data_IF_300479641296
#
_entry.id   IF_300479641296
#
_cell.length_a   1.000
_cell.length_b   1.000
_cell.length_c   1.000
_cell.angle_alpha   90.00
_cell.angle_beta   90.00
_cell.angle_gamma   90.00
#
_symmetry.space_group_name_H-M   'P 1'
#
loop_
_entity.id
_entity.type
_entity.pdbx_description
1 polymer ?
#
# COMPACT_ATOMS: atom_id res chain seq x y z
N UNK A 1 21.51 50.61 -11.97
CA UNK A 1 20.84 49.39 -10.43
C UNK A 1 22.39 48.84 -10.12
N UNK A 2 22.49 49.12 -8.99
CA UNK A 2 23.54 48.60 -8.78
C UNK A 2 23.72 47.54 -7.33
N UNK A 3 25.00 46.49 -7.47
CA UNK A 3 24.76 44.99 -7.31
C UNK A 3 24.60 44.91 -6.17
N UNK A 4 24.60 46.15 -5.04
CA UNK A 4 23.79 45.65 -3.38
C UNK A 4 22.67 45.10 -3.65
N UNK A 5 21.47 45.76 -4.28
CA UNK A 5 20.39 45.25 -4.45
C UNK A 5 20.25 43.30 -4.78
N UNK A 6 21.35 42.92 -5.73
CA UNK A 6 21.19 41.14 -5.69
C UNK A 6 22.06 40.66 -4.03
N UNK A 7 22.73 41.02 -3.92
CA UNK A 7 23.58 40.70 -2.23
C UNK A 7 22.54 40.66 -1.43
N UNK A 8 21.94 41.83 -1.03
CA UNK A 8 20.50 41.54 -0.39
C UNK A 8 19.58 41.07 -0.32
N UNK A 9 19.03 40.42 -2.10
CA UNK A 9 18.03 39.28 -2.53
C UNK A 9 19.03 37.87 -1.89
N UNK A 10 19.91 37.96 -2.28
CA UNK A 10 21.14 36.55 -2.04
C UNK A 10 21.10 36.38 -0.55
N UNK A 11 21.29 37.28 0.24
CA UNK A 11 21.41 37.24 1.63
C UNK A 11 20.21 36.43 2.73
N UNK A 12 18.61 37.15 1.83
CA UNK A 12 17.38 36.33 2.39
C UNK A 12 16.89 34.79 1.65
N UNK A 13 17.54 34.77 0.58
CA UNK A 13 17.53 33.44 0.05
C UNK A 13 18.63 32.83 0.62
N UNK A 14 19.41 32.99 1.19
CA UNK A 14 20.51 31.91 2.30
C UNK A 14 19.90 31.76 3.95
N UNK A 15 19.71 33.07 4.07
CA UNK A 15 19.16 32.57 5.31
C UNK A 15 17.70 31.85 5.47
N UNK A 16 17.12 31.44 4.21
CA UNK A 16 15.89 30.47 4.56
C UNK A 16 16.47 29.42 4.16
N UNK A 17 17.55 28.97 3.68
CA UNK A 17 17.97 27.81 3.01
C UNK A 17 19.03 27.34 4.28
N UNK A 18 18.93 27.49 5.34
CA UNK A 18 19.43 27.43 6.48
C UNK A 18 18.58 26.81 7.26
N UNK A 19 17.18 26.90 7.45
CA UNK A 19 16.28 26.94 8.52
C UNK A 19 16.07 25.49 8.74
N UNK A 20 16.52 24.71 9.37
CA UNK A 20 16.07 22.77 9.65
C UNK A 20 14.49 22.61 9.18
N UNK A 21 14.39 22.31 7.87
CA UNK A 21 12.90 22.16 7.80
C UNK A 21 12.98 20.56 8.54
N UNK A 22 12.11 20.23 9.63
CA UNK A 22 12.07 19.08 9.95
C UNK A 22 10.64 18.63 9.60
N UNK A 23 10.79 17.35 8.33
CA UNK A 23 9.82 16.46 7.71
C UNK A 23 9.40 15.74 8.99
N UNK A 24 8.64 16.22 9.03
CA UNK A 24 7.40 15.20 10.29
C UNK A 24 6.53 14.75 9.24
N UNK A 25 6.66 13.09 9.17
CA UNK A 25 5.60 12.33 8.57
C UNK A 25 4.57 12.53 9.09
N UNK A 26 3.21 12.95 8.83
CA UNK A 26 2.07 12.91 9.33
C UNK A 26 1.75 11.46 9.12
N UNK A 27 1.68 11.04 10.19
CA UNK A 27 0.89 9.75 10.73
C UNK A 27 -0.55 10.09 10.64
N UNK A 28 -1.39 9.07 9.54
CA UNK A 28 -2.77 8.93 9.66
C UNK A 28 -3.10 9.41 11.11
N UNK A 29 -3.78 10.66 10.93
CA UNK A 29 -4.82 10.85 12.53
C UNK A 29 -5.32 10.21 12.44
N UNK A 30 -5.52 9.16 13.51
CA UNK A 30 -6.77 9.02 14.18
C UNK A 30 -7.77 9.73 14.90
N UNK A 31 -8.98 9.54 14.38
CA UNK A 31 -10.07 10.71 14.80
C UNK A 31 -11.30 9.51 15.80
N UNK A 32 -11.75 10.06 16.27
CA UNK A 32 -13.39 9.84 16.65
C UNK A 32 -14.22 9.15 15.23
N UNK A 33 -14.03 9.46 14.45
CA UNK A 33 -14.62 9.18 13.22
C UNK A 33 -14.32 8.18 12.18
N UNK A 34 -12.95 7.96 12.48
CA UNK A 34 -12.34 7.27 11.32
C UNK A 34 -11.68 5.50 12.01
N UNK A 35 -12.24 5.50 13.18
CA UNK A 35 -12.10 4.49 14.16
C UNK A 35 -12.97 3.83 14.52
N UNK A 36 -12.95 2.12 14.27
CA UNK A 36 -14.89 1.55 14.40
C UNK A 36 -14.47 0.35 15.48
N UNK A 37 -15.40 0.28 16.77
CA UNK A 37 -15.05 -0.64 17.72
C UNK A 37 -14.90 -2.19 17.02
N UNK A 38 -14.25 -2.75 17.64
CA UNK A 38 -13.11 -4.00 17.46
C UNK A 38 -11.86 -4.13 16.79
N UNK A 39 -11.31 -3.33 16.38
CA UNK A 39 -10.24 -2.57 15.40
C UNK A 39 -9.27 -2.51 16.62
N UNK A 40 -8.32 -3.40 16.00
CA UNK A 40 -6.68 -3.06 16.81
C UNK A 40 -5.57 -2.04 16.20
N UNK A 41 -4.77 -1.85 17.66
CA UNK A 41 -4.29 -0.46 17.58
C UNK A 41 -2.89 -0.79 18.14
N UNK A 42 -1.46 -0.25 17.95
CA UNK A 42 -0.28 -0.27 18.71
C UNK A 42 -0.25 1.11 19.02
N UNK A 43 0.27 1.22 20.36
CA UNK A 43 0.84 2.14 21.31
C UNK A 43 1.94 2.71 20.80
N UNK A 44 1.67 4.13 20.00
CA UNK A 44 3.15 5.00 19.30
C UNK A 44 3.73 5.58 20.10
N UNK A 45 3.33 6.04 21.13
CA UNK A 45 3.79 7.20 22.60
C UNK A 45 3.71 6.52 23.91
N UNK A 46 5.19 6.52 24.61
CA UNK A 46 5.56 6.19 25.89
C UNK A 46 4.72 6.65 27.24
N UNK A 47 3.83 5.22 27.85
CA UNK A 47 3.04 5.35 29.12
C UNK A 47 1.84 6.72 29.47
N UNK A 48 0.62 5.71 28.97
CA UNK A 48 -0.44 6.12 28.98
C UNK A 48 -1.53 5.39 29.84
N UNK A 49 -1.37 5.48 31.03
CA UNK A 49 -2.41 4.93 32.20
C UNK A 49 -1.61 3.17 32.47
N UNK A 50 -2.12 2.54 31.81
CA UNK A 50 -2.07 1.00 31.85
C UNK A 50 -0.73 0.05 30.69
N UNK A 51 -0.74 1.02 29.75
CA UNK A 51 -0.17 0.27 28.66
C UNK A 51 1.07 0.93 28.00
N UNK A 52 2.00 0.32 27.50
CA UNK A 52 2.97 0.60 26.95
C UNK A 52 3.30 1.26 25.34
N UNK A 53 4.85 1.89 25.10
CA UNK A 53 4.54 1.62 23.98
C UNK A 53 5.14 0.03 23.19
N UNK A 54 4.30 -0.19 21.67
CA UNK A 54 4.31 -0.96 21.49
C UNK A 54 3.06 -2.50 21.68
N UNK A 55 2.30 -1.82 22.64
CA UNK A 55 1.11 -2.82 23.27
C UNK A 55 0.09 -2.87 22.47
N UNK A 56 0.00 -3.58 21.40
CA UNK A 56 -1.59 -4.10 20.90
C UNK A 56 -2.75 -4.28 21.65
N UNK A 57 -3.66 -3.52 21.29
CA UNK A 57 -4.67 -2.99 22.08
C UNK A 57 -6.33 -3.00 21.17
N UNK A 58 -7.01 -2.92 21.75
CA UNK A 58 -8.14 -3.33 21.02
C UNK A 58 -9.42 -2.36 20.93
N UNK A 59 -9.81 -1.33 20.29
CA UNK A 59 -10.91 -0.79 20.67
C UNK A 59 -12.13 -1.19 21.04
N UNK A 60 -12.56 -1.01 22.22
CA UNK A 60 -13.92 -1.70 22.95
C UNK A 60 -14.98 -1.58 23.61
N UNK A 61 -15.11 -0.01 23.11
CA UNK A 61 -16.03 0.72 23.00
C UNK A 61 -15.79 2.13 22.72
N UNK A 62 -16.61 2.42 21.72
CA UNK A 62 -16.39 4.43 20.60
C UNK A 62 -17.78 5.09 21.69
N UNK A 63 -16.99 5.63 22.40
CA UNK A 63 -18.16 6.93 23.00
C UNK A 63 -18.03 8.04 22.33
N UNK A 64 -17.64 8.42 21.54
CA UNK A 64 -17.88 9.81 20.35
C UNK A 64 -16.57 10.51 20.82
N UNK A 65 -15.41 10.33 21.60
CA UNK A 65 -14.85 10.84 22.00
C UNK A 65 -13.41 10.85 21.59
N UNK A 66 -12.49 11.76 21.62
CA UNK A 66 -11.08 11.54 21.16
C UNK A 66 -10.26 10.49 22.06
N UNK A 67 -11.11 9.66 23.29
CA UNK A 67 -10.53 9.18 24.42
C UNK A 67 -11.37 7.87 24.55
N UNK A 68 -11.90 7.23 22.85
CA UNK A 68 -12.40 5.57 23.90
C UNK A 68 -11.77 5.04 24.79
N UNK A 69 -12.31 3.87 24.97
CA UNK A 69 -11.98 2.81 25.99
C UNK A 69 -11.39 1.45 24.82
N UNK A 70 -10.29 1.09 25.02
CA UNK A 70 -9.51 0.42 24.54
C UNK A 70 -8.83 -0.72 25.94
N UNK A 71 -8.76 -2.50 25.37
CA UNK A 71 -8.35 -3.07 26.30
C UNK A 71 -7.12 -4.03 25.60
N UNK A 72 -6.57 -4.32 26.15
CA UNK A 72 -5.18 -5.65 26.14
C UNK A 72 -5.44 -7.11 26.01
N UNK A 73 -4.83 -8.13 25.40
CA UNK A 73 -5.16 -9.07 25.55
C UNK A 73 -5.41 -10.02 26.87
N UNK A 74 -4.74 -9.07 27.86
CA UNK A 74 -5.12 -9.66 29.53
C UNK A 74 -6.63 -9.17 30.05
N UNK A 75 -7.09 -8.53 29.16
CA UNK A 75 -8.52 -7.92 29.63
C UNK A 75 -8.16 -6.62 30.06
N UNK A 76 -7.45 -5.91 30.15
CA UNK A 76 -7.41 -4.67 31.05
C UNK A 76 -6.97 -3.72 30.36
N UNK A 77 -8.32 -2.71 30.68
CA UNK A 77 -9.23 -1.38 29.96
C UNK A 77 -8.35 -0.35 30.76
N UNK A 78 -8.26 0.82 29.42
CA UNK A 78 -8.03 1.91 29.62
C UNK A 78 -8.52 3.08 28.80
N UNK A 79 -8.90 4.21 28.71
CA UNK A 79 -8.65 5.47 27.86
C UNK A 79 -7.94 5.79 27.04
N UNK A 80 -7.75 5.42 25.94
CA UNK A 80 -6.80 6.05 25.20
C UNK A 80 -6.88 7.32 23.89
N UNK A 81 -6.12 8.18 24.20
CA UNK A 81 -6.14 9.38 23.47
C UNK A 81 -5.96 8.81 21.46
N UNK A 82 -6.42 9.07 20.72
CA UNK A 82 -6.39 8.43 19.31
C UNK A 82 -5.36 8.70 18.71
N UNK A 83 -4.48 9.70 18.97
CA UNK A 83 -3.37 10.50 18.17
C UNK A 83 -2.10 9.57 18.53
N UNK A 84 -2.23 8.99 19.92
CA UNK A 84 -1.19 7.73 20.38
C UNK A 84 -1.38 6.81 20.17
N UNK A 85 -1.90 6.60 18.79
CA UNK A 85 -2.27 5.46 18.09
C UNK A 85 -1.48 4.96 16.90
N UNK A 86 -1.31 4.01 16.76
CA UNK A 86 -2.07 3.57 14.70
C UNK A 86 -2.82 2.34 14.61
N UNK A 87 -3.26 2.33 13.86
CA UNK A 87 -3.68 0.70 13.52
C UNK A 87 -2.17 -0.52 13.39
N UNK A 88 -3.20 -1.41 14.02
CA UNK A 88 -2.08 -2.52 14.26
C UNK A 88 -2.05 -3.77 13.13
N UNK A 89 -0.77 -3.88 12.66
CA UNK A 89 -0.52 -5.17 10.85
C UNK A 89 -1.23 -6.37 11.47
N UNK A 90 -1.81 -7.36 10.96
CA UNK A 90 -2.87 -8.60 11.11
C UNK A 90 -1.25 -9.39 11.99
N UNK A 91 0.09 -9.04 11.52
CA UNK A 91 0.85 -10.33 12.24
C UNK A 91 0.86 -9.86 13.83
N UNK A 92 1.17 -8.17 13.68
CA UNK A 92 1.11 -7.93 15.00
C UNK A 92 -0.66 -8.28 16.16
N UNK A 93 -1.64 -7.96 15.55
CA UNK A 93 -2.77 -8.89 16.15
C UNK A 93 -2.72 -9.99 16.64
N UNK A 94 -2.08 -10.86 15.90
CA UNK A 94 -2.24 -12.35 15.70
C UNK A 94 -1.13 -12.72 16.82
N UNK A 95 0.21 -12.03 17.24
CA UNK A 95 0.76 -12.42 17.97
C UNK A 95 0.52 -11.53 19.09
N UNK A 96 -0.19 -10.98 19.42
CA UNK A 96 -0.77 -10.06 20.15
C UNK A 96 -1.92 -10.67 21.37
N UNK A 97 -2.95 -11.32 20.40
CA UNK A 97 -4.18 -11.52 20.47
C UNK A 97 -4.74 -13.16 19.91
N UNK A 98 -3.67 -13.88 20.72
CA UNK A 98 -3.62 -15.36 20.02
C UNK A 98 -5.03 -16.29 19.99
N UNK A 99 -5.81 -16.06 21.20
CA UNK A 99 -7.11 -16.22 21.27
C UNK A 99 -8.18 -15.31 20.39
N UNK A 100 -8.06 -14.13 20.04
CA UNK A 100 -9.30 -13.89 19.63
C UNK A 100 -9.74 -14.17 18.21
N UNK A 101 -10.83 -14.78 17.78
CA UNK A 101 -11.17 -15.69 16.83
C UNK A 101 -10.64 -15.42 15.78
N UNK A 102 -9.97 -15.97 14.80
CA UNK A 102 -9.13 -15.28 14.10
C UNK A 102 -9.58 -14.94 13.05
N UNK A 103 -8.17 -13.98 12.18
CA UNK A 103 -8.51 -13.64 11.05
C UNK A 103 -7.48 -14.87 10.32
N UNK A 104 -7.26 -16.17 10.65
CA UNK A 104 -7.24 -17.15 10.60
C UNK A 104 -8.21 -17.37 8.79
N UNK A 105 -9.62 -17.40 9.32
CA UNK A 105 -10.80 -17.45 8.34
C UNK A 105 -10.98 -16.67 7.75
N UNK A 106 -9.97 -15.48 6.96
CA UNK A 106 -9.99 -14.34 6.24
C UNK A 106 -8.92 -14.12 5.37
N UNK A 107 -8.82 -14.57 3.93
CA UNK A 107 -8.03 -14.09 3.13
C UNK A 107 -7.94 -12.83 2.40
N UNK A 108 -6.74 -12.16 2.10
CA UNK A 108 -7.17 -11.07 1.23
C UNK A 108 -6.15 -10.95 0.29
N UNK A 109 -6.70 -11.39 -1.03
CA UNK A 109 -6.25 -11.70 -2.08
C UNK A 109 -6.58 -10.58 -3.72
N UNK A 110 -5.67 -10.24 -3.95
CA UNK A 110 -5.58 -8.63 -4.95
C UNK A 110 -6.97 -8.07 -4.90
N UNK A 111 -6.88 -7.48 -3.45
CA UNK A 111 -7.97 -6.88 -2.73
C UNK A 111 -9.12 -7.08 -2.47
N UNK A 112 -9.73 -8.72 -2.77
CA UNK A 112 -10.83 -9.52 -2.06
C UNK A 112 -10.57 -9.93 -1.02
N UNK A 113 -11.65 -10.32 -0.28
CA UNK A 113 -11.96 -10.84 1.15
C UNK A 113 -12.48 -12.06 0.39
N UNK A 114 -12.32 -13.19 1.47
CA UNK A 114 -12.07 -14.48 1.35
C UNK A 114 -12.48 -14.97 2.84
N UNK A 115 -13.22 -15.69 3.05
CA UNK A 115 -14.07 -16.39 4.12
C UNK A 115 -13.44 -17.56 3.97
N UNK A 116 -13.17 -18.45 4.80
CA UNK A 116 -13.13 -19.94 4.82
C UNK A 116 -14.61 -20.38 5.61
N UNK A 117 -14.79 -21.45 4.68
CA UNK A 117 -15.97 -22.08 4.85
C UNK A 117 -15.98 -23.48 5.30
N UNK A 118 -17.02 -24.33 5.94
CA UNK A 118 -17.08 -25.63 6.28
C UNK A 118 -17.79 -26.64 5.44
N UNK A 119 -18.04 -25.53 4.15
CA UNK A 119 -18.98 -26.18 2.86
C UNK A 119 -18.07 -26.56 2.09
N UNK A 120 -18.51 -28.09 1.04
CA UNK A 120 -17.40 -28.32 0.34
C UNK A 120 -18.24 -27.04 -1.18
N UNK A 121 -16.29 -26.86 -1.20
CA UNK A 121 -16.24 -26.05 -2.54
C UNK A 121 -17.47 -26.39 -3.49
N UNK A 122 -17.50 -25.44 -4.17
CA UNK A 122 -17.97 -24.94 -5.52
C UNK A 122 -16.97 -24.97 -7.03
N UNK A 123 -17.68 -24.88 -8.35
CA UNK A 123 -16.49 -24.19 -9.15
C UNK A 123 -16.78 -22.65 -8.70
N UNK A 124 -15.55 -22.26 -9.24
CA UNK A 124 -15.34 -20.48 -8.84
C UNK A 124 -15.35 -20.71 -7.29
N UNK A 125 -15.31 -21.06 -6.28
CA UNK A 125 -14.96 -21.06 -4.85
C UNK A 125 -12.97 -21.44 -5.02
N UNK A 126 -12.43 -21.28 -4.21
CA UNK A 126 -11.17 -21.16 -3.76
C UNK A 126 -10.69 -22.18 -2.52
N UNK A 127 -9.88 -22.76 -2.63
CA UNK A 127 -9.17 -23.88 -1.99
C UNK A 127 -7.82 -23.19 -1.22
N UNK A 128 -7.54 -23.70 -0.25
CA UNK A 128 -6.21 -23.04 0.55
C UNK A 128 -5.39 -24.57 1.15
N UNK A 129 -4.31 -24.78 0.91
CA UNK A 129 -3.50 -25.69 1.63
C UNK A 129 -2.50 -25.46 2.61
N UNK A 130 -2.52 -25.31 3.87
CA UNK A 130 -2.14 -24.90 5.32
C UNK A 130 -0.07 -25.66 5.40
N UNK A 131 -0.73 -26.85 4.87
CA UNK A 131 0.86 -27.23 4.06
C UNK A 131 0.98 -28.21 3.49
N UNK A 132 1.43 -28.16 2.52
CA UNK A 132 1.17 -29.41 0.93
C UNK A 132 3.17 -29.73 0.49
N UNK A 133 3.04 -31.02 0.69
CA UNK A 133 4.32 -31.41 -0.23
C UNK A 133 4.58 -31.87 -1.32
N UNK A 134 3.77 -30.82 -2.22
CA UNK A 134 4.28 -30.73 -3.19
C UNK A 134 4.83 -29.83 -3.90
N UNK A 135 5.51 -29.80 -5.24
CA UNK A 135 6.73 -28.42 -5.43
C UNK A 135 5.32 -28.19 -6.36
N UNK A 136 4.68 -28.22 -7.08
CA UNK A 136 3.64 -27.48 -8.19
C UNK A 136 2.27 -26.79 -7.27
N UNK A 137 2.57 -26.88 -5.93
CA UNK A 137 1.49 -26.34 -4.88
C UNK A 137 2.16 -25.69 -3.97
N UNK A 138 2.16 -24.19 -3.49
CA UNK A 138 2.65 -23.23 -2.43
C UNK A 138 1.59 -23.40 -1.19
N UNK A 139 2.29 -23.62 -0.25
CA UNK A 139 1.47 -23.26 1.10
C UNK A 139 0.94 -22.20 1.52
N UNK A 140 -0.15 -21.94 1.77
CA UNK A 140 -1.17 -20.91 2.41
C UNK A 140 -1.45 -20.25 0.96
N UNK A 141 -1.37 -20.22 -0.08
CA UNK A 141 -1.91 -19.70 -1.44
C UNK A 141 -3.18 -20.48 -1.69
N UNK A 142 -4.06 -19.55 -2.53
CA UNK A 142 -5.32 -20.05 -2.95
C UNK A 142 -5.34 -20.62 -4.24
N UNK A 143 -6.04 -20.94 -4.54
CA UNK A 143 -6.10 -21.55 -5.97
C UNK A 143 -8.47 -22.22 -6.39
N UNK A 144 -8.34 -21.51 -7.56
CA UNK A 144 -9.62 -21.20 -7.71
C UNK A 144 -9.86 -22.94 -8.62
N UNK A 145 -11.44 -23.20 -8.05
CA UNK A 145 -11.72 -24.45 -8.43
C UNK A 145 -12.79 -24.66 -9.76
N UNK A 146 -11.40 -24.97 -10.36
CA UNK A 146 -12.41 -24.71 -12.16
C UNK A 146 -13.20 -25.74 -13.00
N UNK A 147 -13.52 -27.09 -12.23
CA UNK A 147 -14.25 -28.07 -12.69
C UNK A 147 -14.28 -29.01 -11.49
N UNK A 148 -15.39 -30.03 -11.66
CA UNK A 148 -14.99 -31.39 -10.59
C UNK A 148 -14.75 -32.67 -11.81
N UNK A 149 -13.76 -33.01 -11.67
CA UNK A 149 -13.57 -34.30 -12.17
C UNK A 149 -14.10 -35.42 -11.25
N UNK A 150 -14.62 -36.79 -11.68
CA UNK A 150 -14.82 -37.98 -10.67
C UNK A 150 -15.60 -37.69 -9.11
N UNK A 151 -15.84 -36.12 -9.08
CA UNK A 151 -16.78 -35.46 -7.51
C UNK A 151 -15.11 -34.74 -7.04
N UNK A 152 -14.07 -34.95 -7.34
CA UNK A 152 -12.99 -34.14 -6.75
C UNK A 152 -12.80 -32.90 -7.49
N UNK A 153 -12.56 -31.47 -7.14
CA UNK A 153 -12.15 -30.45 -7.39
C UNK A 153 -10.97 -30.75 -8.34
N UNK A 154 -10.89 -29.82 -9.35
CA UNK A 154 -9.65 -29.56 -10.25
C UNK A 154 -9.56 -27.86 -10.19
N UNK A 155 -7.99 -27.90 -10.26
CA UNK A 155 -7.57 -26.20 -9.67
C UNK A 155 -6.70 -26.07 -10.88
N UNK A 156 -5.90 -24.98 -11.34
CA UNK A 156 -4.34 -25.03 -11.80
C UNK A 156 -3.51 -24.59 -10.84
N UNK A 157 -2.05 -25.70 -11.04
CA UNK A 157 -1.21 -25.45 -10.02
C UNK A 157 -0.25 -24.18 -10.35
N UNK A 158 0.70 -24.17 -9.35
CA UNK A 158 2.28 -23.38 -9.85
C UNK A 158 2.54 -23.43 -11.56
N UNK A 159 2.71 -24.38 -11.63
CA UNK A 159 3.35 -25.03 -13.33
C UNK A 159 2.00 -24.14 -14.07
N UNK A 160 0.72 -24.09 -13.79
CA UNK A 160 -0.11 -23.84 -14.70
C UNK A 160 -0.82 -24.94 -15.17
N UNK A 161 -0.57 -26.03 -14.90
CA UNK A 161 -1.16 -27.25 -15.54
C UNK A 161 -2.54 -27.57 -14.82
N UNK A 162 -3.09 -28.86 -14.75
CA UNK A 162 -4.73 -28.72 -14.63
C UNK A 162 -4.53 -30.03 -13.37
N UNK A 163 -4.57 -29.67 -11.84
CA UNK A 163 -4.73 -30.62 -10.91
C UNK A 163 -5.27 -31.10 -10.26
N UNK A 164 -5.82 -32.73 -10.11
CA UNK A 164 -7.23 -33.07 -9.31
C UNK A 164 -6.65 -33.41 -8.23
N UNK A 165 -7.43 -32.79 -6.84
CA UNK A 165 -7.42 -32.79 -5.76
C UNK A 165 -7.61 -34.23 -5.09
N UNK A 166 -7.91 -35.12 -5.92
CA UNK A 166 -8.14 -36.13 -5.32
C UNK A 166 -6.93 -37.16 -4.31
N UNK A 167 -5.83 -36.41 -4.59
CA UNK A 167 -4.64 -37.06 -3.85
C UNK A 167 -4.07 -36.46 -2.80
N UNK A 168 -4.79 -35.33 -2.68
CA UNK A 168 -4.51 -33.78 -2.11
C UNK A 168 -6.11 -33.32 -1.05
N UNK A 169 -6.55 -34.31 -0.36
CA UNK A 169 -8.10 -33.59 -0.20
C UNK A 169 -8.02 -32.81 1.27
N UNK A 170 -6.90 -32.82 1.66
CA UNK A 170 -6.94 -31.86 3.04
C UNK A 170 -6.49 -30.36 2.24
N UNK A 171 -7.41 -29.92 2.41
CA UNK A 171 -7.55 -28.30 2.37
C UNK A 171 -8.70 -27.64 3.09
N UNK A 172 -8.55 -26.39 3.06
CA UNK A 172 -9.67 -25.60 3.43
C UNK A 172 -9.84 -24.71 2.17
N UNK A 173 -11.81 -24.92 2.27
CA UNK A 173 -12.64 -23.48 1.32
C UNK A 173 -12.84 -22.61 1.57
N UNK A 174 -11.91 -21.67 0.63
CA UNK A 174 -12.96 -20.02 0.78
C UNK A 174 -13.55 -19.78 -0.28
N UNK A 175 -15.04 -19.14 0.24
CA UNK A 175 -15.84 -18.64 -0.46
C UNK A 175 -15.78 -16.67 -0.23
N UNK A 176 -15.77 -16.43 -1.71
CA UNK A 176 -15.71 -14.94 -1.93
C UNK A 176 -16.30 -14.17 -0.72
N UNK A 177 -16.21 -13.54 -0.24
CA UNK A 177 -17.27 -12.30 0.64
C UNK A 177 -17.94 -11.43 -0.09
N UNK A 178 -19.09 -11.86 -0.03
CA UNK A 178 -20.39 -11.00 -0.96
C UNK A 178 -20.15 -9.48 -0.32
N UNK A 179 -19.33 -8.88 -0.59
CA UNK A 179 -19.26 -7.07 -0.75
C UNK A 179 -20.34 -7.43 -1.51
N UNK A 180 -21.92 -6.53 -1.91
CA UNK A 180 -22.25 -6.18 -2.86
C UNK A 180 -21.48 -6.05 -4.42
N UNK A 181 -21.55 -6.32 -4.95
CA UNK A 181 -20.14 -6.76 -6.62
C UNK A 181 -20.01 -5.47 -6.75
N UNK A 182 -18.57 -5.27 -6.64
CA UNK A 182 -18.16 -4.16 -6.84
C UNK A 182 -18.37 -4.07 -8.74
N UNK A 183 -19.03 -3.06 -9.15
CA UNK A 183 -19.12 -3.16 -10.61
C UNK A 183 -17.64 -2.95 -11.20
N UNK A 184 -17.68 -3.96 -12.32
CA UNK A 184 -16.41 -4.29 -12.99
C UNK A 184 -15.32 -2.92 -12.85
N UNK A 185 -14.12 -3.14 -12.73
CA UNK A 185 -12.72 -3.09 -12.98
C UNK A 185 -12.92 -1.07 -12.96
N UNK A 186 -13.21 -0.41 -12.06
CA UNK A 186 -13.09 0.97 -11.68
C UNK A 186 -11.84 1.30 -11.16
N UNK A 187 -11.30 0.44 -9.75
CA UNK A 187 -10.75 0.68 -8.78
C UNK A 187 -9.30 1.39 -9.48
N UNK A 188 -8.48 1.03 -10.69
CA UNK A 188 -7.31 1.39 -10.97
C UNK A 188 -7.44 1.93 -12.61
N UNK A 189 -7.27 2.89 -13.43
CA UNK A 189 -7.14 3.27 -14.48
C UNK A 189 -5.28 3.63 -14.92
N UNK A 190 -5.39 2.93 -16.62
CA UNK A 190 -4.01 3.53 -16.61
C UNK A 190 -4.59 4.48 -17.49
N UNK A 191 -3.52 6.16 -17.59
CA UNK A 191 -3.40 6.81 -18.04
C UNK A 191 -2.32 7.73 -18.34
N UNK A 192 -1.62 7.67 -19.76
CA UNK A 192 -0.28 7.78 -20.33
C UNK A 192 1.03 7.03 -19.85
N UNK A 193 0.55 5.53 -19.09
CA UNK A 193 1.23 4.80 -19.04
C UNK A 193 1.72 5.04 -17.05
N UNK A 194 1.04 5.80 -16.79
CA UNK A 194 0.67 6.35 -14.99
C UNK A 194 -0.49 5.48 -14.43
N UNK A 195 -0.39 4.67 -13.53
CA UNK A 195 -1.67 4.15 -12.51
C UNK A 195 -2.29 5.33 -11.62
N UNK A 196 -3.97 5.18 -12.01
CA UNK A 196 -4.29 5.88 -10.79
C UNK A 196 -5.42 5.10 -10.10
N UNK A 197 -5.23 5.40 -8.86
CA UNK A 197 -6.79 4.29 -8.19
C UNK A 197 -7.75 5.41 -7.91
N UNK A 198 -8.98 4.43 -7.63
CA UNK A 198 -9.80 5.57 -7.26
C UNK A 198 -9.90 5.88 -5.45
N UNK A 199 -10.13 7.37 -5.76
CA UNK A 199 -9.69 7.71 -4.38
C UNK A 199 -11.45 8.15 -3.85
N UNK A 200 -11.21 7.98 -2.27
CA UNK A 200 -12.46 8.81 -1.36
C UNK A 200 -11.88 10.03 -0.86
N UNK A 201 -12.27 11.26 -1.01
CA UNK A 201 -11.87 12.36 -0.21
C UNK A 201 -12.03 13.34 -1.01
N UNK A 202 -11.35 14.77 -0.79
CA UNK A 202 -11.11 15.93 -1.63
C UNK A 202 -10.65 15.60 -2.36
N UNK A 203 -11.47 16.62 -4.02
CA UNK A 203 -10.12 16.56 -5.39
C UNK A 203 -9.35 17.45 -5.17
N UNK A 204 -7.79 16.86 -6.06
CA UNK A 204 -6.79 17.69 -6.01
C UNK A 204 -6.54 18.00 -7.30
N UNK A 205 -5.87 19.16 -7.64
CA UNK A 205 -5.18 19.44 -9.25
C UNK A 205 -3.97 17.66 -9.39
N UNK A 206 -4.32 17.43 -10.31
CA UNK A 206 -4.02 15.95 -11.10
C UNK A 206 -4.48 14.84 -11.01
N UNK A 207 -5.98 14.85 -10.32
CA UNK A 207 -6.82 13.72 -10.25
C UNK A 207 -7.67 13.74 -11.55
N UNK A 208 -7.72 12.67 -11.77
CA UNK A 208 -8.99 12.54 -12.70
C UNK A 208 -10.18 12.12 -12.21
N UNK A 209 -11.10 12.69 -12.55
CA UNK A 209 -12.72 12.52 -12.13
C UNK A 209 -13.33 11.78 -13.40
N UNK A 210 -14.55 11.56 -13.27
CA UNK A 210 -15.57 11.17 -14.19
C UNK A 210 -17.25 11.56 -13.42
N UNK A 211 -17.95 12.25 -14.56
CA UNK A 211 -18.94 12.79 -14.14
C UNK A 211 -20.18 11.74 -14.03
N UNK A 212 -21.33 12.19 -13.38
CA UNK A 212 -22.40 11.26 -13.25
C UNK A 212 -23.42 11.18 -14.31
N UNK A 213 -23.53 12.25 -14.99
CA UNK A 213 -24.10 12.95 -16.24
C UNK A 213 -23.80 13.41 -17.02
N UNK A 214 -23.99 13.40 -18.44
CA UNK A 214 -23.79 14.33 -19.46
C UNK A 214 -24.23 15.91 -19.38
N UNK A 215 -23.29 16.54 -19.64
CA UNK A 215 -23.78 17.94 -19.49
C UNK A 215 -22.35 18.87 -20.26
N UNK A 216 -22.75 19.65 -21.48
CA UNK A 216 -21.91 20.04 -22.83
C UNK A 216 -21.42 18.95 -23.29
N UNK A 217 -20.14 19.07 -23.58
CA UNK A 217 -18.98 18.20 -24.66
C UNK A 217 -18.37 17.26 -23.40
N UNK A 218 -18.59 17.12 -22.02
CA UNK A 218 -18.22 16.17 -21.13
C UNK A 218 -19.02 14.56 -21.48
N UNK A 219 -18.33 14.16 -21.82
CA UNK A 219 -18.91 12.51 -22.26
C UNK A 219 -18.97 12.00 -20.87
N UNK A 220 -20.22 11.31 -20.50
CA UNK A 220 -20.48 10.01 -19.87
C UNK A 220 -19.52 8.95 -19.31
N UNK A 221 -19.00 8.58 -18.46
CA UNK A 221 -18.01 7.83 -18.01
C UNK A 221 -16.27 8.29 -18.88
N UNK A 222 -16.29 9.19 -19.29
CA UNK A 222 -15.09 9.80 -19.98
C UNK A 222 -14.11 10.34 -18.51
N UNK A 223 -12.79 10.08 -18.70
CA UNK A 223 -11.64 10.84 -17.19
C UNK A 223 -11.32 12.06 -17.87
N UNK A 224 -11.29 13.10 -16.98
CA UNK A 224 -10.43 14.37 -17.24
C UNK A 224 -9.97 14.60 -16.04
N UNK A 225 -8.85 15.22 -16.45
CA UNK A 225 -7.96 15.82 -15.57
C UNK A 225 -8.39 16.60 -14.65
N UNK A 226 -8.21 17.04 -13.64
CA UNK A 226 -8.33 18.49 -12.89
C UNK A 226 -6.98 19.31 -12.96
N UNK A 227 -7.18 20.32 -13.56
CA UNK A 227 -6.13 21.33 -13.61
C UNK A 227 -6.17 22.18 -12.38
N UNK A 228 -7.67 22.44 -11.77
CA UNK A 228 -7.81 23.23 -10.55
C UNK A 228 -9.18 22.91 -9.66
N UNK A 229 -9.00 23.53 -8.65
CA UNK A 229 -10.10 23.09 -7.32
C UNK A 229 -10.40 24.41 -7.14
N UNK A 230 -11.47 24.91 -6.60
CA UNK A 230 -11.93 26.07 -6.08
C UNK A 230 -12.09 26.09 -4.60
N UNK A 231 -12.53 27.04 -3.69
CA UNK A 231 -12.72 26.81 -2.31
C UNK A 231 -13.82 26.15 -2.05
N UNK A 232 -14.91 25.59 -2.61
CA UNK A 232 -15.92 24.93 -2.53
C UNK A 232 -16.07 23.81 -2.98
N UNK A 233 -14.65 22.91 -3.46
CA UNK A 233 -14.35 21.94 -3.78
C UNK A 233 -14.71 21.51 -4.83
N UNK A 234 -15.24 22.21 -6.14
CA UNK A 234 -15.38 21.82 -7.09
C UNK A 234 -14.07 22.00 -8.37
N UNK A 235 -14.03 21.00 -9.35
CA UNK A 235 -13.26 20.85 -10.31
C UNK A 235 -12.92 21.63 -11.79
N UNK A 236 -11.67 22.24 -12.13
CA UNK A 236 -12.08 22.43 -13.48
C UNK A 236 -11.12 21.42 -14.20
N UNK A 237 -11.48 20.77 -15.56
CA UNK A 237 -11.06 20.45 -16.51
C UNK A 237 -11.13 20.89 -17.66
N UNK A 238 -10.41 20.52 -18.79
CA UNK A 238 -10.82 20.19 -20.14
C UNK A 238 -11.38 19.74 -20.57
N UNK A 239 -12.80 20.07 -21.25
CA UNK A 239 -14.06 19.24 -22.03
C UNK A 239 -13.29 18.66 -23.32
N UNK A 240 -13.80 18.03 -24.10
CA UNK A 240 -12.98 17.18 -25.38
C UNK A 240 -12.70 17.98 -26.56
N UNK A 241 -13.11 19.54 -25.97
CA UNK A 241 -12.97 20.61 -27.64
C UNK A 241 -12.12 21.53 -27.10
N UNK A 242 -11.55 20.96 -25.60
CA UNK A 242 -10.44 22.02 -24.74
C UNK A 242 -10.79 23.35 -23.83
N UNK A 243 -12.14 23.47 -24.28
CA UNK A 243 -12.42 24.45 -23.84
C UNK A 243 -12.62 24.03 -21.86
N UNK A 244 -12.83 25.05 -21.20
CA UNK A 244 -12.35 25.61 -19.63
C UNK A 244 -14.11 25.24 -19.10
N UNK A 245 -14.24 24.25 -18.27
CA UNK A 245 -15.52 23.72 -17.36
C UNK A 245 -14.71 23.59 -16.11
N UNK A 246 -16.10 23.76 -15.17
CA UNK A 246 -15.87 23.84 -13.50
C UNK A 246 -17.15 22.86 -13.62
N UNK A 247 -16.94 21.24 -12.64
CA UNK A 247 -17.92 20.40 -12.21
C UNK A 247 -17.78 20.40 -10.83
N UNK A 248 -19.13 20.70 -10.56
CA UNK A 248 -19.43 21.03 -8.86
C UNK A 248 -19.09 19.17 -8.11
N UNK A 249 -18.70 19.34 -6.87
CA UNK A 249 -18.37 18.59 -6.47
C UNK A 249 -19.20 17.44 -6.20
N UNK A 250 -20.47 17.70 -6.19
CA UNK A 250 -21.85 16.55 -6.16
C UNK A 250 -22.37 15.90 -7.50
N UNK A 251 -21.46 16.59 -8.65
CA UNK A 251 -21.40 16.23 -9.52
C UNK A 251 -20.53 14.82 -9.97
N UNK A 252 -19.34 14.97 -9.23
CA UNK A 252 -18.47 14.07 -9.04
C UNK A 252 -18.47 12.65 -9.09
N UNK A 253 -18.50 11.75 -9.85
CA UNK A 253 -19.02 10.10 -9.59
C UNK A 253 -17.65 9.36 -9.04
N UNK A 254 -16.66 9.99 -9.60
CA UNK A 254 -15.38 9.10 -9.37
C UNK A 254 -14.52 9.91 -9.17
N UNK A 255 -13.26 9.78 -8.27
CA UNK A 255 -11.86 10.61 -8.13
C UNK A 255 -10.79 9.51 -8.50
N UNK A 256 -10.07 9.53 -9.00
CA UNK A 256 -8.88 8.95 -9.45
C UNK A 256 -7.52 9.69 -9.51
N UNK A 257 -7.02 9.25 -8.18
CA UNK A 257 -5.51 9.89 -7.70
C UNK A 257 -4.78 8.71 -8.20
N UNK A 258 -3.35 9.66 -8.41
CA UNK A 258 -2.20 9.06 -8.69
C UNK A 258 -1.93 8.07 -7.87
N UNK A 259 -1.44 6.70 -8.20
CA UNK A 259 -1.14 5.55 -7.39
C UNK A 259 0.39 5.32 -7.79
N UNK A 260 1.54 6.01 -6.54
CA UNK A 260 2.46 5.71 -6.63
C UNK A 260 2.50 4.07 -6.52
N UNK A 261 3.34 3.51 -7.25
CA UNK A 261 4.42 2.68 -6.92
C UNK A 261 5.32 2.06 -5.60
N UNK A 262 5.63 1.17 -4.78
CA UNK A 262 6.33 1.20 -3.51
C UNK A 262 7.76 1.84 -4.09
N UNK A 263 8.05 1.81 -4.64
CA UNK A 263 9.49 2.26 -5.79
C UNK A 263 9.11 3.85 -5.64
N UNK A 264 8.44 4.29 -6.55
CA UNK A 264 8.29 5.70 -6.74
C UNK A 264 8.13 6.88 -5.08
N UNK A 265 6.87 5.68 -4.43
CA UNK A 265 6.93 6.24 -2.93
C UNK A 265 8.55 6.41 -2.05
N UNK A 266 9.15 5.32 -2.57
CA UNK A 266 10.83 5.37 -1.59
C UNK A 266 11.42 6.55 -1.92
N UNK A 267 11.01 7.00 -3.39
CA UNK A 267 11.97 8.39 -3.40
C UNK A 267 11.37 9.61 -3.16
N UNK A 268 10.09 9.55 -3.17
CA UNK A 268 8.84 11.05 -2.55
C UNK A 268 9.25 10.68 -0.71
N UNK A 269 9.10 9.90 -0.49
CA UNK A 269 9.50 10.15 0.95
C UNK A 269 10.83 10.62 1.77
N UNK A 270 11.94 10.75 0.81
CA UNK A 270 13.06 11.58 0.58
C UNK A 270 13.24 12.77 -0.08
N UNK A 271 12.25 13.21 -0.54
CA UNK A 271 12.45 14.18 -1.48
C UNK A 271 12.95 14.16 -2.70
N UNK A 272 13.12 13.00 -3.24
CA UNK A 272 13.96 12.90 -4.67
C UNK A 272 12.71 12.47 -5.81
N UNK A 273 13.50 13.13 -6.92
CA UNK A 273 12.95 12.72 -8.21
C UNK A 273 12.80 11.30 -8.26
N UNK A 274 11.75 10.89 -8.63
CA UNK A 274 11.55 9.37 -9.06
C UNK A 274 12.61 8.90 -10.38
N UNK A 275 13.38 7.86 -9.62
CA UNK A 275 14.43 7.16 -10.07
C UNK A 275 15.80 7.88 -10.05
N UNK A 276 15.73 8.70 -9.22
CA UNK A 276 17.07 9.23 -9.11
C UNK A 276 17.76 8.93 -8.13
N UNK A 277 18.50 7.65 -8.48
CA UNK A 277 19.62 7.06 -7.46
C UNK A 277 21.22 7.36 -8.18
N UNK A 278 21.77 7.22 -6.80
CA UNK A 278 22.85 8.05 -6.31
C UNK A 278 23.91 7.02 -5.63
N UNK A 279 25.21 6.97 -5.82
CA UNK A 279 26.20 5.86 -5.07
C UNK A 279 26.53 6.27 -3.69
N UNK A 280 26.47 5.46 -3.14
CA UNK A 280 25.98 5.14 -1.29
C UNK A 280 24.60 5.24 -0.86
N UNK A 281 23.82 5.34 -2.04
CA UNK A 281 21.75 4.92 -1.79
C UNK A 281 22.11 3.86 -0.93
N UNK A 282 21.19 3.70 -0.19
CA UNK A 282 21.12 1.93 0.51
C UNK A 282 20.00 1.56 -0.46
N UNK A 283 19.53 0.59 -0.27
CA UNK A 283 18.11 -0.20 -1.35
C UNK A 283 18.26 -1.40 -1.01
N UNK A 284 16.81 -1.55 -0.99
CA UNK A 284 15.80 -3.14 -1.06
C UNK A 284 15.61 -3.62 -2.16
N UNK A 285 15.89 -4.93 -2.29
CA UNK A 285 15.55 -5.82 -3.82
C UNK A 285 13.95 -5.87 -3.20
N UNK A 286 13.17 -5.66 -4.10
CA UNK A 286 11.77 -6.09 -4.11
C UNK A 286 10.77 -6.64 -5.08
N UNK A 287 11.47 -6.83 -6.43
CA UNK A 287 11.36 -8.19 -7.05
C UNK A 287 12.69 -9.33 -7.11
N UNK A 288 12.20 -10.42 -7.55
CA UNK A 288 13.54 -11.31 -7.76
C UNK A 288 13.99 -10.98 -9.23
N UNK A 289 15.26 -10.63 -9.05
CA UNK A 289 16.02 -10.17 -10.26
C UNK A 289 16.10 -11.48 -11.12
N UNK A 290 15.45 -10.92 -12.43
CA UNK A 290 16.16 -11.66 -13.85
C UNK A 290 16.98 -12.45 -14.30
N UNK A 291 18.47 -11.14 -13.71
CA UNK A 291 19.85 -11.25 -13.81
C UNK A 291 20.19 -12.49 -12.91
N UNK A 292 20.89 -13.61 -13.44
CA UNK A 292 21.16 -14.67 -12.96
C UNK A 292 22.54 -14.53 -11.74
N UNK A 293 22.47 -13.51 -11.15
CA UNK A 293 23.55 -13.31 -9.89
C UNK A 293 22.68 -14.14 -8.47
N UNK A 294 22.70 -14.92 -8.43
CA UNK A 294 22.45 -15.61 -7.21
C UNK A 294 22.39 -15.27 -5.38
N UNK A 295 23.04 -13.50 -5.71
CA UNK A 295 22.95 -13.02 -4.45
C UNK A 295 21.63 -12.14 -4.02
N UNK A 296 21.21 -11.77 -4.97
CA UNK A 296 20.07 -10.88 -4.90
C UNK A 296 18.95 -11.71 -5.14
N UNK A 297 18.40 -11.30 -3.33
CA UNK A 297 17.15 -12.47 -2.79
C UNK A 297 16.19 -10.77 -2.41
N UNK A 298 14.81 -11.14 -2.99
CA UNK A 298 13.91 -10.20 -2.01
C UNK A 298 14.01 -9.93 -0.76
N UNK A 299 13.81 -8.93 -0.93
CA UNK A 299 14.06 -8.50 1.26
C UNK A 299 15.30 -7.89 1.19
N UNK A 300 16.40 -8.22 0.73
CA UNK A 300 17.87 -7.98 0.60
C UNK A 300 18.74 -6.70 0.47
N UNK A 301 19.06 -6.41 1.50
CA UNK A 301 19.72 -4.55 1.59
C UNK A 301 21.27 -4.57 0.96
N UNK A 302 21.43 -3.23 0.27
CA UNK A 302 22.53 -3.40 -0.66
C UNK A 302 23.16 -2.00 -0.26
N UNK A 303 23.69 -1.40 -0.41
CA UNK A 303 24.47 0.11 -0.89
C UNK A 303 24.69 -0.17 -2.29
N UNK A 304 24.29 1.06 -2.95
CA UNK A 304 25.00 1.00 -4.54
C UNK A 304 26.65 2.02 -4.66
N UNK A 305 27.25 0.94 -5.04
CA UNK A 305 28.50 1.65 -4.84
C UNK A 305 29.04 2.11 -6.60
N UNK A 306 27.90 2.00 -7.52
CA UNK A 306 28.25 2.19 -8.90
C UNK A 306 27.05 2.07 -9.09
N UNK A 307 26.49 3.02 -10.77
CA UNK A 307 25.17 3.17 -11.01
C UNK A 307 25.14 2.36 -12.20
N UNK A 308 26.26 2.64 -12.97
CA UNK A 308 26.66 1.46 -14.25
C UNK A 308 25.81 2.77 -15.63
N UNK A 309 25.41 2.00 -16.47
CA UNK A 309 25.26 2.71 -17.42
C UNK A 309 23.56 2.10 -17.83
N UNK A 310 23.13 0.62 -17.01
CA UNK A 310 22.25 -0.29 -17.31
C UNK A 310 21.54 -0.85 -16.02
N UNK A 311 22.79 -1.38 -15.09
CA UNK A 311 22.52 -2.23 -14.16
C UNK A 311 23.41 -1.79 -13.00
N UNK A 312 22.32 -1.01 -11.62
CA UNK A 312 23.39 -0.34 -10.76
C UNK A 312 24.45 -1.46 -9.93
N UNK A 313 25.61 -1.46 -9.41
CA UNK A 313 26.50 -2.49 -9.16
C UNK A 313 26.14 -2.02 -7.60
N UNK A 314 25.91 -3.45 -6.90
CA UNK A 314 25.37 -3.30 -5.11
C UNK A 314 26.34 -4.02 -4.10
N UNK A 315 27.19 -3.30 -3.47
CA UNK A 315 27.83 -4.05 -2.15
C UNK A 315 26.78 -4.16 -0.92
N UNK A 316 27.04 -5.77 -0.27
CA UNK A 316 26.44 -6.33 0.38
C UNK A 316 26.67 -5.05 1.96
N UNK A 317 25.82 -4.51 2.76
CA UNK A 317 25.58 -4.12 3.70
C UNK A 317 25.91 -4.74 5.03
N UNK A 318 25.83 -6.13 5.34
CA UNK A 318 25.33 -6.67 6.26
C UNK A 318 27.32 -7.74 6.22
N UNK A 319 27.82 -8.23 7.49
CA UNK A 319 28.95 -8.44 7.96
C UNK A 319 29.69 -9.50 6.90
N UNK A 320 28.75 -10.58 6.58
CA UNK A 320 29.20 -11.83 6.52
C UNK A 320 29.51 -12.30 5.62
N UNK A 321 29.63 -11.72 4.23
CA UNK A 321 30.84 -12.01 3.08
C UNK A 321 31.15 -10.98 2.50
N UNK A 322 32.66 -10.89 2.69
CA UNK A 322 32.98 -9.75 2.12
C UNK A 322 33.72 -9.40 0.78
N UNK A 323 33.60 -10.22 -0.28
CA UNK A 323 33.80 -10.46 -1.64
C UNK A 323 33.18 -10.72 -2.71
N UNK A 324 31.58 -10.68 -2.68
CA UNK A 324 30.79 -10.93 -4.17
C UNK A 324 30.32 -9.24 -4.41
N UNK A 325 30.45 -8.51 -5.08
CA UNK A 325 30.07 -7.81 -5.89
C UNK A 325 28.60 -8.24 -6.84
N UNK A 326 27.55 -7.44 -6.50
CA UNK A 326 26.40 -7.74 -7.64
C UNK A 326 26.00 -6.62 -8.59
N UNK A 327 24.80 -7.14 -9.03
CA UNK A 327 24.22 -5.88 -10.02
C UNK A 327 23.02 -6.76 -9.98
N UNK A 328 21.76 -5.80 -10.52
CA UNK A 328 20.42 -5.75 -10.42
C UNK A 328 19.65 -4.62 -11.75
N UNK A 329 18.43 -4.62 -11.97
CA UNK A 329 18.21 -3.73 -12.69
C UNK A 329 17.44 -2.50 -11.66
N UNK A 330 17.56 -1.09 -11.92
CA UNK A 330 16.81 -0.30 -11.45
C UNK A 330 15.54 -0.58 -10.97
N UNK A 331 14.32 -1.36 -11.73
CA UNK A 331 13.42 -1.29 -11.01
C UNK A 331 13.18 -2.70 -10.44
N UNK A 332 14.27 -3.88 -9.92
CA UNK A 332 14.02 -4.26 -9.12
C UNK A 332 14.35 -3.93 -7.29
N UNK A 333 14.26 -2.99 -7.56
CA UNK A 333 15.29 -1.96 -6.06
C UNK A 333 14.23 -0.69 -5.76
N UNK A 334 14.14 -0.78 -4.41
CA UNK A 334 13.87 0.95 -3.78
C UNK A 334 14.69 1.68 -3.25
N UNK A 335 14.73 2.73 -2.57
CA UNK A 335 15.39 3.43 -2.32
C UNK A 335 14.86 3.31 -0.24
N UNK A 336 15.69 2.94 0.50
CA UNK A 336 15.63 2.94 2.38
C UNK A 336 16.43 3.93 2.42
N UNK A 337 17.63 4.47 2.08
CA UNK A 337 18.34 5.54 2.69
C UNK A 337 18.97 5.96 1.61
N UNK A 338 18.90 7.64 1.84
CA UNK A 338 19.49 8.39 0.63
C UNK A 338 20.70 8.93 1.06
N UNK A 339 22.05 8.87 0.46
CA UNK A 339 23.65 9.02 0.96
C UNK A 339 23.77 10.37 1.59
N UNK A 340 22.57 11.25 1.08
CA UNK A 340 23.16 12.29 1.58
C UNK A 340 22.67 12.40 3.35
N UNK A 341 22.10 11.57 3.91
CA UNK A 341 21.67 11.49 5.31
C UNK A 341 22.59 10.95 6.10
N UNK A 342 23.43 9.85 5.57
CA UNK A 342 24.36 9.16 5.94
C UNK A 342 25.68 9.50 6.62
N UNK A 343 26.01 10.79 6.91
CA UNK A 343 26.77 11.71 7.40
C UNK A 343 26.63 12.45 8.48
#
# INVERSE_FOLDING_TARGET
MTNQNVLDALKVVTEALTAPVATTVQAEELTKHTVSEGEYFVMVEANHGWFSWGDVIKLTRKDGTESPAFTDAKGLMAYVHLPRLRRATPDEVAEAFPDTKAFADVKLIDGNLYEKVDEKAAIGDYICYDEIDRSYLTDGKLYEVIKFDCGDEVIVDDDGDNFDTYSARDFDVYKPVKNEAPPADDHFVEIDGLRYAKFEGELRVGDYITASYDFGDIALGKKYEVFGVDSDGDGYIHDDDGCTRFVDADRIQAIYRRALSEREKSFVKFGREVDEFKVGDIVQIIQEPTNGNGYNVVGSIHEIDSLGNRLPHLKKVTPRQIESNTYTEFNDIKLIAPVERLK
#
